data_IF_615509096641
#
_entry.id   IF_615509096641
#
_cell.length_a   1.000
_cell.length_b   1.000
_cell.length_c   1.000
_cell.angle_alpha   90.00
_cell.angle_beta   90.00
_cell.angle_gamma   90.00
#
_symmetry.space_group_name_H-M   'P 1'
#
loop_
_entity.id
_entity.type
_entity.pdbx_description
1 polymer ?
#
# COMPACT_ATOMS: atom_id res chain seq x y z
N UNK A 1 1.59 12.14 -26.08
CA UNK A 1 1.98 12.28 -25.19
C UNK A 1 2.08 11.62 -25.09
N UNK A 2 1.78 11.17 -24.81
CA UNK A 2 2.22 11.15 -24.41
C UNK A 2 2.26 9.81 -23.40
N UNK A 3 3.66 9.76 -22.84
CA UNK A 3 3.85 8.62 -22.14
C UNK A 3 3.05 8.79 -21.03
N UNK A 4 2.02 9.72 -21.32
CA UNK A 4 1.00 9.78 -20.17
C UNK A 4 0.12 8.58 -19.55
N UNK A 5 0.20 7.64 -21.12
CA UNK A 5 -0.43 6.62 -20.93
C UNK A 5 0.43 5.72 -19.77
N UNK A 6 1.57 5.36 -19.77
CA UNK A 6 2.16 4.67 -18.62
C UNK A 6 1.90 5.38 -17.46
N UNK A 7 2.04 6.85 -17.66
CA UNK A 7 2.15 7.29 -16.17
C UNK A 7 0.55 6.62 -15.83
N UNK A 8 -0.57 6.61 -16.15
CA UNK A 8 -2.07 6.53 -16.44
C UNK A 8 -1.84 5.43 -15.32
N UNK A 9 -0.98 4.05 -15.87
CA UNK A 9 -0.80 2.98 -14.91
C UNK A 9 -0.58 3.84 -13.70
N UNK A 10 0.48 4.21 -13.53
CA UNK A 10 0.75 4.27 -12.31
C UNK A 10 -0.10 5.44 -11.56
N UNK A 11 -0.88 6.25 -12.57
CA UNK A 11 -1.69 7.51 -11.88
C UNK A 11 -3.13 6.74 -11.61
N UNK A 12 -3.32 5.33 -11.52
CA UNK A 12 -4.64 4.72 -11.15
C UNK A 12 -4.45 5.25 -9.39
N UNK A 13 -2.99 4.99 -8.73
CA UNK A 13 -3.12 5.44 -7.03
C UNK A 13 -3.28 6.87 -7.15
N UNK A 14 -3.67 7.25 -6.06
CA UNK A 14 -3.34 8.85 -5.43
C UNK A 14 -2.08 8.39 -4.98
N UNK A 15 -1.38 9.98 -4.50
CA UNK A 15 -0.05 10.07 -3.89
C UNK A 15 -0.58 8.86 -2.52
N UNK A 16 -1.58 9.12 -1.85
CA UNK A 16 -1.42 8.38 -0.67
C UNK A 16 -0.91 7.25 -0.75
N UNK A 17 -1.94 6.35 -1.74
CA UNK A 17 -1.81 4.83 -2.14
C UNK A 17 -0.54 4.59 -2.22
N UNK A 18 -0.02 5.29 -3.32
CA UNK A 18 1.28 4.94 -3.71
C UNK A 18 2.55 4.52 -2.62
N UNK A 19 2.13 5.74 -1.66
CA UNK A 19 3.05 5.83 -0.64
C UNK A 19 2.93 4.68 0.48
N UNK A 20 1.93 4.25 0.69
CA UNK A 20 0.96 3.42 1.46
C UNK A 20 1.74 2.12 0.65
N UNK A 21 1.47 1.76 -0.68
CA UNK A 21 2.06 1.11 -1.21
C UNK A 21 3.44 0.18 -0.95
N UNK A 22 4.06 1.52 -1.48
CA UNK A 22 5.60 1.90 -1.18
C UNK A 22 6.09 1.43 -0.15
N UNK A 23 5.61 1.71 1.33
CA UNK A 23 6.14 1.36 2.58
C UNK A 23 5.94 -0.11 2.65
N UNK A 24 4.77 -0.65 2.13
CA UNK A 24 4.25 -2.33 2.57
C UNK A 24 5.43 -2.80 1.46
N UNK A 25 5.91 -2.68 0.51
CA UNK A 25 6.80 -3.30 -0.03
C UNK A 25 8.33 -3.51 0.40
N UNK A 26 8.49 -1.88 0.46
CA UNK A 26 9.52 -1.90 1.40
C UNK A 26 9.87 -2.46 2.46
N UNK A 27 8.87 -3.13 3.77
CA UNK A 27 8.90 -3.35 4.65
C UNK A 27 8.84 -4.74 4.32
N UNK A 28 8.53 -4.95 3.60
CA UNK A 28 8.20 -6.42 2.66
C UNK A 28 10.00 -7.36 2.48
N UNK A 29 10.29 -6.48 1.81
CA UNK A 29 11.63 -6.43 1.42
C UNK A 29 12.88 -6.41 2.15
N UNK A 30 12.40 -6.05 3.99
CA UNK A 30 13.70 -5.58 4.55
C UNK A 30 13.32 -6.91 5.39
N UNK A 31 12.19 -7.17 6.00
CA UNK A 31 11.15 -8.25 6.77
C UNK A 31 11.08 -9.37 6.66
N UNK A 32 10.59 -9.39 5.45
CA UNK A 32 10.30 -10.84 4.59
C UNK A 32 8.82 -10.82 5.15
N UNK A 33 8.57 -10.22 6.07
CA UNK A 33 6.27 -10.17 6.17
C UNK A 33 6.21 -9.27 5.92
N UNK A 34 4.94 -8.71 5.79
CA UNK A 34 4.08 -7.39 5.96
C UNK A 34 4.06 -6.56 7.37
N UNK A 35 4.06 -5.79 7.37
CA UNK A 35 3.75 -4.66 8.38
C UNK A 35 2.37 -4.74 9.05
N UNK A 36 2.21 -4.49 10.44
CA UNK A 36 0.85 -4.05 10.51
C UNK A 36 0.70 -3.02 9.85
N UNK A 37 -0.85 -2.54 10.11
CA UNK A 37 -1.05 -0.96 9.98
C UNK A 37 -0.82 -0.05 10.68
N UNK A 38 -0.25 -0.40 12.05
CA UNK A 38 0.23 0.28 13.26
C UNK A 38 1.81 0.56 12.71
N UNK A 39 2.45 -0.25 12.41
CA UNK A 39 3.73 -0.02 11.98
C UNK A 39 3.60 0.89 10.50
N UNK A 40 2.91 0.43 9.71
CA UNK A 40 2.83 1.78 8.54
C UNK A 40 2.63 3.03 8.89
N UNK A 41 1.55 3.20 9.32
CA UNK A 41 1.47 4.69 10.71
C UNK A 41 2.84 5.13 10.52
N UNK A 42 3.17 3.81 11.69
CA UNK A 42 4.88 5.11 11.90
C UNK A 42 5.69 5.59 10.91
N UNK A 43 5.79 4.80 10.08
CA UNK A 43 6.45 4.49 9.03
C UNK A 43 6.42 5.48 7.79
N UNK A 44 4.41 6.22 7.85
CA UNK A 44 4.23 7.05 7.10
C UNK A 44 4.33 8.40 7.90
N UNK A 45 4.76 8.48 9.49
CA UNK A 45 4.19 9.65 10.08
C UNK A 45 2.83 9.78 10.05
N UNK A 46 2.13 8.59 10.43
CA UNK A 46 0.68 9.58 10.18
C UNK A 46 0.27 8.81 12.08
N UNK A 47 -0.50 9.73 12.57
CA UNK A 47 -1.04 9.22 14.47
C UNK A 47 -1.84 8.47 14.43
N UNK A 48 -2.23 7.73 13.42
CA UNK A 48 -3.67 6.76 13.84
C UNK A 48 -3.38 5.56 12.74
N UNK A 49 -3.67 4.42 12.72
CA UNK A 49 -3.61 3.10 12.36
C UNK A 49 -4.76 3.19 11.31
N UNK A 50 -5.70 4.32 10.88
CA UNK A 50 -6.58 4.52 10.10
C UNK A 50 -6.28 5.00 8.65
N UNK A 51 -4.69 5.38 8.87
CA UNK A 51 -4.78 6.38 7.76
C UNK A 51 -4.20 6.07 6.66
N UNK A 52 -3.74 4.79 7.59
CA UNK A 52 -2.74 3.86 5.92
C UNK A 52 -4.01 2.73 5.60
N UNK A 53 -5.01 2.02 6.26
CA UNK A 53 -5.72 1.59 6.42
C UNK A 53 -7.03 1.92 5.42
N UNK A 54 -7.43 2.97 5.26
CA UNK A 54 -8.18 3.68 4.65
C UNK A 54 -7.29 3.71 3.10
N UNK A 55 -5.91 3.69 3.22
CA UNK A 55 -5.91 3.63 1.62
C UNK A 55 -5.22 2.13 0.78
N UNK A 56 -5.26 1.21 2.26
CA UNK A 56 -5.06 -0.12 1.89
C UNK A 56 -6.68 -0.74 1.42
N UNK A 57 -7.68 -0.21 2.14
CA UNK A 57 -8.85 -0.15 1.66
C UNK A 57 -9.09 -0.43 -0.27
N UNK A 58 -8.71 0.94 -0.43
CA UNK A 58 -8.72 1.61 -2.01
C UNK A 58 -7.52 0.88 -2.57
N UNK A 59 -6.18 0.38 -1.86
CA UNK A 59 -5.59 -0.34 -3.16
C UNK A 59 -5.96 -1.88 -3.17
N UNK A 60 -6.79 -2.58 -2.30
CA UNK A 60 -7.26 -3.52 -2.44
C UNK A 60 -8.49 -3.86 -3.53
N UNK A 61 -9.14 -2.30 -3.59
CA UNK A 61 -10.13 -2.28 -4.45
C UNK A 61 -9.58 -2.33 -6.01
N UNK A 62 -8.40 -1.70 -6.22
CA UNK A 62 -7.82 -1.73 -7.42
C UNK A 62 -7.09 -2.66 -7.84
N UNK A 63 -6.88 -4.02 -6.56
CA UNK A 63 -6.30 -4.76 -7.23
C UNK A 63 -4.91 -5.39 -6.51
N UNK A 64 -4.18 -4.20 -6.25
CA UNK A 64 -3.03 -3.92 -5.53
C UNK A 64 -2.30 -4.90 -4.30
N UNK A 65 -3.30 -4.94 -3.52
CA UNK A 65 -3.41 -5.79 -2.18
C UNK A 65 -4.40 -6.80 -1.76
N UNK A 66 -4.18 -7.30 -1.27
CA UNK A 66 -5.44 -8.35 -0.35
C UNK A 66 -5.09 -8.45 0.64
N UNK A 67 -6.13 -7.87 1.94
CA UNK A 67 -6.38 -7.81 2.90
C UNK A 67 -7.19 -9.38 3.61
N UNK A 68 -6.71 -9.31 4.75
CA UNK A 68 -7.03 -10.79 5.49
C UNK A 68 -7.42 -10.22 6.71
N UNK A 69 -8.70 -10.25 6.63
CA UNK A 69 -9.55 -9.60 7.52
C UNK A 69 -9.12 -10.23 9.13
N UNK A 70 -8.99 -9.66 10.42
CA UNK A 70 -8.61 -10.08 11.73
C UNK A 70 -7.28 -10.68 11.62
N UNK A 71 -6.16 -10.15 11.33
CA UNK A 71 -4.81 -10.79 11.08
C UNK A 71 -4.29 -9.67 10.48
N UNK A 72 -3.36 -9.14 12.13
CA UNK A 72 -2.39 -8.37 12.14
C UNK A 72 -1.48 -8.08 10.61
N UNK A 73 -0.93 -9.21 10.44
CA UNK A 73 -0.47 -8.51 9.37
C UNK A 73 -0.52 -9.48 8.24
N UNK A 74 -1.85 -9.01 8.06
CA UNK A 74 -2.75 -9.43 6.59
C UNK A 74 -2.61 -8.95 5.77
N UNK A 75 -1.78 -8.58 5.25
CA UNK A 75 -1.23 -7.51 4.03
C UNK A 75 -0.54 -8.64 3.01
N UNK A 76 -1.13 -8.65 1.90
CA UNK A 76 -0.50 -8.95 0.53
C UNK A 76 -0.46 -8.33 -0.72
N UNK A 77 0.55 -8.28 -1.12
CA UNK A 77 0.62 -7.28 -2.22
C UNK A 77 0.61 -8.16 -3.56
N UNK A 78 -0.31 -7.80 -4.23
CA UNK A 78 -0.56 -8.81 -5.70
C UNK A 78 -0.14 -7.75 -6.92
N UNK A 79 0.86 -6.82 -6.97
CA UNK A 79 0.77 -5.79 -8.03
C UNK A 79 2.02 -5.25 -7.25
N UNK A 80 2.92 -4.73 -8.06
CA UNK A 80 3.92 -4.08 -7.34
C UNK A 80 3.60 -2.28 -8.49
N UNK A 81 4.10 -1.55 -7.16
CA UNK A 81 3.97 0.13 -8.03
C UNK A 81 4.58 0.68 -8.43
N UNK A 82 5.45 -0.48 -9.21
CA UNK A 82 6.19 0.02 -10.66
C UNK A 82 6.16 -1.02 -11.59
#
# INVERSE_FOLDING_TARGET
MPPEQEADMANDLTEGQRKVLLAVEAFMHENLYPPTRAELAELLGMSSPNGPNEHLVALEKKGYVKLTPKVSRGIRVLRSSS
#
